data_IF_930836449323
#
_entry.id   IF_930836449323
#
_cell.length_a   1.000
_cell.length_b   1.000
_cell.length_c   1.000
_cell.angle_alpha   90.00
_cell.angle_beta   90.00
_cell.angle_gamma   90.00
#
_symmetry.space_group_name_H-M   'P 1'
#
loop_
_entity.id
_entity.type
_entity.pdbx_description
1 polymer ?
#
# COMPACT_ATOMS: atom_id res chain seq x y z
N UNK A 1 10.80 -27.68 45.25
CA UNK A 1 10.90 -26.67 44.50
C UNK A 1 11.40 -26.94 43.18
N UNK A 2 12.08 -28.11 42.62
CA UNK A 2 12.53 -28.48 41.77
C UNK A 2 11.46 -28.26 40.23
N UNK A 3 9.88 -29.18 40.78
CA UNK A 3 8.83 -29.32 39.56
C UNK A 3 8.25 -27.93 39.06
N UNK A 4 8.67 -26.62 40.31
CA UNK A 4 8.03 -25.41 39.72
C UNK A 4 8.97 -24.67 38.71
N UNK A 5 10.27 -24.97 39.27
CA UNK A 5 11.63 -24.51 37.53
C UNK A 5 10.96 -25.37 36.71
N UNK A 6 11.10 -27.07 36.84
CA UNK A 6 10.90 -27.27 35.32
C UNK A 6 9.79 -26.79 34.70
N UNK A 7 8.57 -26.38 35.53
CA UNK A 7 7.65 -26.28 34.57
C UNK A 7 7.74 -24.38 34.25
N UNK A 8 8.24 -23.86 34.56
CA UNK A 8 8.66 -22.36 33.85
C UNK A 8 10.01 -22.36 32.85
N UNK A 9 10.44 -23.15 32.57
CA UNK A 9 11.90 -24.11 31.88
C UNK A 9 11.07 -24.66 30.95
N UNK A 10 9.39 -25.06 30.96
CA UNK A 10 9.18 -25.48 29.47
C UNK A 10 8.02 -24.53 29.25
N UNK A 11 7.72 -23.74 29.84
CA UNK A 11 6.99 -22.57 29.35
C UNK A 11 7.59 -21.18 28.54
N UNK A 12 8.66 -21.80 29.03
CA UNK A 12 9.75 -20.41 28.02
C UNK A 12 10.82 -20.84 26.62
N UNK A 13 10.28 -22.03 26.63
CA UNK A 13 11.05 -22.63 25.07
C UNK A 13 9.90 -22.78 24.24
N UNK A 14 8.76 -22.32 24.09
CA UNK A 14 7.76 -22.34 22.60
C UNK A 14 7.14 -21.01 22.11
N UNK A 15 8.29 -20.16 21.71
CA UNK A 15 7.76 -19.14 21.16
C UNK A 15 8.70 -19.22 19.59
N UNK A 16 8.17 -20.30 18.99
CA UNK A 16 9.01 -20.21 17.23
C UNK A 16 7.77 -19.13 16.33
N UNK A 17 8.15 -17.62 16.51
CA UNK A 17 7.34 -17.16 15.70
C UNK A 17 7.45 -16.80 14.15
N UNK A 18 6.55 -18.01 13.16
CA UNK A 18 6.88 -17.78 11.93
C UNK A 18 6.34 -16.24 11.29
N UNK A 19 6.79 -15.72 11.04
CA UNK A 19 6.94 -14.49 10.20
C UNK A 19 6.94 -14.54 8.58
N UNK A 20 5.82 -13.55 7.93
CA UNK A 20 5.94 -14.14 6.48
C UNK A 20 6.87 -13.06 5.44
N UNK A 21 7.84 -13.81 5.32
CA UNK A 21 8.95 -12.77 4.28
C UNK A 21 8.61 -12.41 3.11
N UNK A 22 8.87 -11.04 2.83
CA UNK A 22 8.66 -10.39 1.76
C UNK A 22 9.31 -9.67 1.34
N UNK A 23 9.45 -8.87 -0.24
CA UNK A 23 11.10 -8.55 -0.53
C UNK A 23 10.59 -7.24 -0.75
N UNK A 24 11.99 -6.31 -0.47
CA UNK A 24 11.58 -4.52 -1.34
C UNK A 24 12.79 -4.35 -2.33
N UNK A 25 12.96 -3.60 -3.04
CA UNK A 25 13.29 -2.22 -3.63
C UNK A 25 14.80 -1.85 -2.97
N UNK A 26 16.16 -0.85 -3.84
CA UNK A 26 16.88 -0.43 -2.52
C UNK A 26 16.40 1.10 -2.78
N UNK A 27 15.25 1.48 -3.41
CA UNK A 27 14.45 2.78 -3.37
C UNK A 27 13.15 2.76 -2.44
N UNK A 28 12.66 1.60 -2.03
CA UNK A 28 11.89 1.64 -1.53
C UNK A 28 10.60 1.84 -1.20
N UNK A 29 9.75 2.37 -1.71
CA UNK A 29 8.36 2.82 -2.01
C UNK A 29 7.08 1.24 -1.30
N UNK A 30 7.34 0.13 -2.20
CA UNK A 30 6.94 -0.72 -2.39
C UNK A 30 7.37 -2.00 -1.93
N UNK A 31 6.71 -3.35 -1.07
CA UNK A 31 6.90 -4.59 -0.92
C UNK A 31 6.61 -5.40 -2.23
N UNK A 32 6.81 -6.25 -1.99
CA UNK A 32 6.73 -7.73 -3.44
C UNK A 32 6.69 -9.03 -2.95
N UNK A 33 6.70 -10.14 -3.79
CA UNK A 33 6.88 -11.05 -3.64
C UNK A 33 8.04 -11.73 -4.42
N UNK A 34 8.72 -12.54 -4.01
CA UNK A 34 10.11 -13.07 -4.50
C UNK A 34 10.90 -13.39 -5.84
N UNK A 35 9.68 -13.42 -6.68
CA UNK A 35 9.40 -13.73 -8.34
C UNK A 35 9.00 -12.40 -8.65
N UNK A 36 9.41 -10.87 -8.26
CA UNK A 36 8.55 -9.98 -8.78
C UNK A 36 9.73 -9.51 -9.78
N UNK A 37 9.20 -9.13 -10.95
CA UNK A 37 10.05 -8.81 -12.24
C UNK A 37 10.63 -7.53 -11.58
N UNK A 38 10.25 -6.68 -10.47
CA UNK A 38 11.45 -5.26 -10.04
C UNK A 38 12.22 -5.47 -9.35
N UNK A 39 12.24 -6.93 -8.74
CA UNK A 39 13.38 -7.48 -8.12
C UNK A 39 14.86 -8.35 -8.48
N UNK A 40 14.50 -7.57 -10.22
CA UNK A 40 15.30 -8.48 -10.84
C UNK A 40 17.03 -8.10 -10.31
N UNK A 41 17.18 -6.78 -10.06
CA UNK A 41 18.35 -6.31 -9.89
C UNK A 41 18.69 -5.82 -8.35
N UNK A 42 17.76 -5.89 -7.35
CA UNK A 42 17.68 -5.63 -6.02
C UNK A 42 16.71 -6.39 -5.27
N UNK A 43 16.49 -7.34 -4.48
CA UNK A 43 16.45 -7.93 -3.54
C UNK A 43 16.90 -7.61 -2.37
N UNK A 44 15.78 -7.06 -1.19
CA UNK A 44 16.13 -7.16 0.34
C UNK A 44 15.40 -7.82 1.18
N UNK A 45 15.12 -8.62 2.03
CA UNK A 45 14.73 -9.07 2.42
C UNK A 45 13.84 -8.81 3.51
N UNK A 46 12.50 -8.56 4.16
CA UNK A 46 11.77 -7.87 5.26
C UNK A 46 10.51 -8.53 5.84
N UNK A 47 10.07 -8.25 6.87
CA UNK A 47 8.94 -8.97 7.05
C UNK A 47 7.69 -7.91 6.87
N UNK A 48 6.72 -8.69 6.56
CA UNK A 48 5.62 -8.06 6.04
C UNK A 48 4.93 -6.85 7.12
N UNK A 49 5.09 -7.00 8.35
CA UNK A 49 4.78 -5.92 9.49
C UNK A 49 5.80 -5.13 9.11
N UNK A 50 7.08 -4.93 9.11
CA UNK A 50 8.48 -4.08 9.18
C UNK A 50 7.73 -3.25 8.01
N UNK A 51 7.60 -4.21 6.82
CA UNK A 51 6.91 -3.08 5.81
C UNK A 51 5.56 -2.37 5.88
N UNK A 52 4.33 -2.32 6.28
CA UNK A 52 3.44 -2.09 6.85
C UNK A 52 3.51 -0.48 7.98
N UNK A 53 4.77 -1.34 8.71
CA UNK A 53 5.08 -0.35 9.72
C UNK A 53 6.01 1.13 9.31
N UNK A 54 7.01 0.44 8.08
CA UNK A 54 7.53 1.58 7.61
C UNK A 54 6.79 2.52 6.28
N UNK A 55 5.47 1.98 6.08
CA UNK A 55 4.41 2.81 5.67
C UNK A 55 4.40 1.73 3.80
N UNK A 56 5.39 1.35 3.72
CA UNK A 56 5.42 0.66 2.03
C UNK A 56 4.32 0.37 1.70
N UNK A 57 3.68 0.24 0.01
CA UNK A 57 2.64 0.10 -0.45
C UNK A 57 2.97 -1.33 -1.05
N UNK A 58 2.06 -2.06 -1.40
CA UNK A 58 1.86 -3.53 -1.54
C UNK A 58 1.99 -3.49 -3.49
N UNK A 59 2.84 -3.92 -3.83
CA UNK A 59 3.05 -4.18 -5.55
C UNK A 59 1.92 -4.46 -5.96
N UNK A 60 0.78 -3.70 -6.62
CA UNK A 60 0.57 -3.70 -7.89
C UNK A 60 0.10 -4.56 -9.04
N UNK A 61 1.72 -5.32 -9.22
CA UNK A 61 1.78 -6.42 -10.09
C UNK A 61 1.69 -7.72 -9.25
N UNK A 62 2.63 -7.62 -8.43
CA UNK A 62 2.71 -9.33 -8.11
C UNK A 62 1.69 -9.29 -6.45
N UNK A 63 1.04 -8.55 -6.03
CA UNK A 63 -0.13 -8.49 -5.30
C UNK A 63 0.27 -9.73 -3.91
N UNK A 64 1.43 -9.00 -3.54
CA UNK A 64 1.50 -9.90 -1.96
C UNK A 64 0.41 -9.90 -1.09
N UNK A 65 0.11 -11.16 -0.79
CA UNK A 65 -1.32 -11.20 0.48
C UNK A 65 -0.64 -10.02 1.38
N UNK A 66 -1.86 -9.09 2.16
CA UNK A 66 -1.22 -9.06 3.18
C UNK A 66 -2.35 -9.83 4.26
N UNK A 67 -1.57 -9.52 5.21
CA UNK A 67 -2.21 -10.18 6.35
C UNK A 67 -4.03 -9.93 6.85
N UNK A 68 -4.55 -8.51 6.04
CA UNK A 68 -5.78 -8.27 6.62
C UNK A 68 -6.49 -9.14 5.36
N UNK A 69 -6.86 -9.62 4.36
CA UNK A 69 -7.19 -10.83 3.47
C UNK A 69 -8.20 -11.93 3.97
N UNK A 70 -7.55 -12.77 5.06
CA UNK A 70 -8.00 -13.73 5.72
C UNK A 70 -8.53 -13.77 6.79
N UNK A 71 -9.52 -13.03 7.31
CA UNK A 71 -10.17 -12.54 8.18
C UNK A 71 -11.71 -12.09 7.74
N UNK A 72 -11.30 -11.71 6.11
CA UNK A 72 -12.44 -10.43 5.88
C UNK A 72 -13.98 -11.11 4.78
N UNK A 73 -13.38 -12.53 4.60
CA UNK A 73 -14.83 -13.24 4.15
C UNK A 73 -15.94 -13.75 4.40
N UNK A 74 -15.85 -13.59 5.61
CA UNK A 74 -17.01 -13.65 6.98
C UNK A 74 -18.11 -12.28 7.01
N UNK A 75 -17.30 -11.26 6.66
CA UNK A 75 -17.71 -9.72 6.81
C UNK A 75 -18.40 -9.37 5.39
N UNK A 76 -18.33 -10.11 4.36
CA UNK A 76 -19.14 -9.23 3.05
C UNK A 76 -20.61 -9.93 2.91
N UNK A 77 -21.22 -9.90 3.63
CA UNK A 77 -22.75 -9.97 4.01
C UNK A 77 -23.09 -9.03 5.10
N UNK A 78 -23.94 -7.88 4.59
CA UNK A 78 -24.42 -6.79 4.97
C UNK A 78 -23.63 -5.44 5.49
N UNK A 79 -24.05 -4.34 4.08
CA UNK A 79 -24.19 -3.21 4.38
C UNK A 79 -22.92 -2.28 3.90
N UNK A 80 -23.41 -1.82 2.45
CA UNK A 80 -23.36 -0.28 2.32
C UNK A 80 -23.19 0.93 3.50
N UNK A 81 -22.51 1.82 3.84
CA UNK A 81 -22.06 2.41 4.38
C UNK A 81 -21.19 3.43 4.20
N UNK A 82 -21.51 4.11 2.88
CA UNK A 82 -20.85 5.30 2.51
C UNK A 82 -20.65 6.06 3.65
N UNK A 83 -19.17 6.40 4.01
CA UNK A 83 -18.59 7.61 4.63
C UNK A 83 -17.45 8.20 4.34
N UNK A 84 -17.40 9.53 3.55
CA UNK A 84 -16.73 10.29 2.85
C UNK A 84 -16.37 10.89 4.37
N UNK A 85 -14.83 10.58 4.65
CA UNK A 85 -14.15 12.10 5.23
C UNK A 85 -12.93 11.99 4.42
N UNK A 86 -12.51 12.98 3.96
CA UNK A 86 -11.21 13.31 3.20
C UNK A 86 -9.47 13.61 4.11
N UNK A 87 -9.21 12.57 4.05
CA UNK A 87 -7.81 12.53 4.07
C UNK A 87 -6.85 13.17 2.97
N UNK A 88 -5.68 14.01 3.95
CA UNK A 88 -5.07 14.66 2.51
C UNK A 88 -4.06 14.24 2.48
N UNK A 89 -3.23 14.87 1.05
CA UNK A 89 -1.61 14.02 0.78
C UNK A 89 -1.62 13.16 0.30
N UNK A 90 -2.56 12.38 -0.57
CA UNK A 90 -2.04 11.66 -2.20
C UNK A 90 -2.22 12.73 -2.85
N UNK A 91 -0.71 12.60 -3.44
CA UNK A 91 -0.15 12.98 -4.98
C UNK A 91 -1.01 12.87 -6.06
N UNK A 92 -2.45 12.46 -6.48
CA UNK A 92 -3.36 12.11 -7.06
C UNK A 92 -2.88 12.25 -8.43
N UNK A 93 -2.10 11.64 -9.03
CA UNK A 93 -1.63 11.54 -10.22
C UNK A 93 -3.09 11.23 -11.37
N UNK A 94 -4.12 12.28 -10.92
CA UNK A 94 -5.17 11.91 -11.28
C UNK A 94 -4.85 13.22 -12.76
N UNK A 95 -5.18 12.63 -14.04
CA UNK A 95 -4.97 14.17 -15.21
C UNK A 95 -6.27 14.14 -15.17
N UNK A 96 -6.84 15.69 -14.82
CA UNK A 96 -8.05 15.89 -15.11
C UNK A 96 -8.23 17.00 -16.55
N UNK A 97 -9.25 17.02 -17.45
CA UNK A 97 -9.30 17.67 -18.54
C UNK A 97 -9.19 19.42 -17.53
N UNK A 98 -8.97 20.45 -18.70
CA UNK A 98 -8.37 21.78 -18.34
C UNK A 98 -9.82 21.81 -18.60
N UNK A 99 -10.19 23.26 -17.56
CA UNK A 99 -11.68 24.15 -17.53
C UNK A 99 -11.43 25.67 -18.53
N UNK A 100 -9.92 25.83 -19.10
CA UNK A 100 -9.99 27.05 -19.63
C UNK A 100 -10.78 27.22 -21.02
N UNK A 101 -11.35 27.95 -21.58
CA UNK A 101 -11.65 28.24 -23.03
C UNK A 101 -10.71 29.05 -23.71
N UNK A 102 -11.19 28.57 -24.83
CA UNK A 102 -9.61 28.94 -26.56
C UNK A 102 -10.75 30.58 -26.52
N UNK A 103 -9.73 31.45 -27.73
CA UNK A 103 -10.27 32.84 -27.65
C UNK A 103 -11.55 32.12 -28.39
N UNK A 104 -11.76 31.56 -29.51
CA UNK A 104 -13.11 30.87 -30.01
C UNK A 104 -14.04 30.65 -29.36
N UNK A 105 -14.02 30.43 -27.67
CA UNK A 105 -14.96 30.03 -26.56
C UNK A 105 -15.23 28.41 -26.62
N UNK A 106 -14.73 27.89 -27.50
CA UNK A 106 -14.40 26.27 -27.18
C UNK A 106 -13.71 26.22 -25.93
N UNK A 107 -14.29 24.76 -25.41
CA UNK A 107 -13.45 24.26 -24.49
C UNK A 107 -12.20 23.49 -24.64
N UNK A 108 -10.96 23.85 -23.54
CA UNK A 108 -9.83 23.43 -23.85
C UNK A 108 -9.78 22.07 -23.64
N UNK A 109 -9.03 20.73 -24.65
CA UNK A 109 -9.24 19.97 -24.57
C UNK A 109 -8.00 18.98 -24.12
N UNK A 110 -7.03 19.79 -23.42
CA UNK A 110 -5.69 19.45 -22.97
C UNK A 110 -6.19 18.73 -21.47
N UNK A 111 -5.58 18.09 -21.20
CA UNK A 111 -5.39 17.56 -19.62
C UNK A 111 -4.16 18.16 -18.91
N UNK A 112 -4.18 18.20 -17.41
CA UNK A 112 -3.72 18.80 -16.58
C UNK A 112 -3.71 17.94 -15.54
N UNK A 113 -2.47 18.19 -14.56
CA UNK A 113 -2.41 17.84 -13.40
C UNK A 113 -2.04 19.09 -12.09
N UNK A 114 -2.41 19.87 -12.50
CA UNK A 114 -2.11 21.51 -11.63
C UNK A 114 -3.28 21.58 -10.80
N UNK A 115 -3.32 21.70 -9.53
CA UNK A 115 -4.28 22.14 -8.50
C UNK A 115 -5.59 22.96 -8.93
N UNK A 116 -5.66 23.80 -9.93
CA UNK A 116 -6.08 24.90 -10.28
C UNK A 116 -6.97 24.28 -12.07
N UNK A 117 -6.72 23.15 -11.96
CA UNK A 117 -7.52 22.46 -13.27
C UNK A 117 -7.28 22.96 -14.58
N UNK A 118 -6.14 23.83 -14.69
CA UNK A 118 -5.71 24.77 -15.90
C UNK A 118 -4.72 24.03 -16.32
N UNK A 119 -4.53 24.12 -17.78
CA UNK A 119 -3.53 24.34 -18.07
C UNK A 119 -2.14 24.98 -18.39
N UNK A 120 -1.31 24.86 -18.80
CA UNK A 120 -0.03 25.96 -18.99
C UNK A 120 -0.42 27.21 -19.42
N UNK A 121 -1.17 26.99 -20.58
CA UNK A 121 -1.95 27.90 -21.37
C UNK A 121 -3.50 29.10 -20.78
N UNK A 122 -3.69 28.25 -20.05
CA UNK A 122 -4.79 29.13 -19.15
C UNK A 122 -4.50 29.15 -17.53
N UNK A 123 -3.37 29.17 -17.16
CA UNK A 123 -2.69 29.77 -15.81
C UNK A 123 -3.49 30.62 -15.02
#
# INVERSE_FOLDING_TARGET
MYRIILFIISVAFSFNIAAQTVYTTKTGEKYHKSNCRYLKYSKKELTIEKAVSFGYQACSICKPVTKNKTASTKSKLLLHSKLTIPNTKTKKNVTSQCTGKTKSGSRCKRKTKNANTKCYQHQ
#
